data_IF_445224548741
#
_entry.id   IF_445224548741
#
_cell.length_a   1.000
_cell.length_b   1.000
_cell.length_c   1.000
_cell.angle_alpha   90.00
_cell.angle_beta   90.00
_cell.angle_gamma   90.00
#
_symmetry.space_group_name_H-M   'P 1'
#
loop_
_entity.id
_entity.type
_entity.pdbx_description
1 polymer ?
#
# COMPACT_ATOMS: atom_id res chain seq x y z
N UNK A 1 -30.03 20.99 35.90
CA UNK A 1 -28.59 20.37 35.98
C UNK A 1 -28.57 19.54 34.67
N UNK A 2 -27.86 20.23 33.77
CA UNK A 2 -27.79 19.73 32.85
C UNK A 2 -26.59 19.18 32.00
N UNK A 3 -26.48 17.64 32.43
CA UNK A 3 -25.53 16.81 32.25
C UNK A 3 -25.08 16.67 30.85
N UNK A 4 -24.14 17.66 30.17
CA UNK A 4 -23.45 17.51 29.08
C UNK A 4 -22.31 16.44 28.46
N UNK A 5 -22.65 15.12 28.67
CA UNK A 5 -22.32 14.31 28.11
C UNK A 5 -21.29 14.78 26.78
N UNK A 6 -20.28 14.55 27.09
CA UNK A 6 -18.73 14.51 25.80
C UNK A 6 -19.09 13.10 25.53
N UNK A 7 -19.72 13.19 23.91
CA UNK A 7 -19.79 11.99 23.56
C UNK A 7 -18.32 12.18 22.71
N UNK A 8 -17.52 11.58 22.97
CA UNK A 8 -15.93 10.72 22.37
C UNK A 8 -16.47 10.88 20.96
N UNK A 9 -15.96 11.30 20.58
CA UNK A 9 -16.24 11.07 18.75
C UNK A 9 -15.75 9.63 18.35
N UNK A 10 -16.69 8.83 18.05
CA UNK A 10 -16.74 7.23 17.88
C UNK A 10 -15.60 7.05 16.98
N UNK A 11 -14.48 5.83 17.50
CA UNK A 11 -13.54 5.83 17.12
C UNK A 11 -13.78 5.36 15.60
N UNK A 12 -13.16 5.67 14.24
CA UNK A 12 -13.50 4.62 12.89
C UNK A 12 -12.73 3.45 12.92
N UNK A 13 -12.82 2.40 12.40
CA UNK A 13 -12.42 0.75 12.37
C UNK A 13 -10.98 0.88 11.68
N UNK A 14 -10.37 1.51 10.86
CA UNK A 14 -9.55 2.18 10.44
C UNK A 14 -8.22 2.16 11.83
N UNK A 15 -9.11 3.19 12.74
CA UNK A 15 -8.19 3.86 13.88
C UNK A 15 -8.28 2.84 14.94
N UNK A 16 -9.44 1.77 14.56
CA UNK A 16 -9.19 0.46 15.84
C UNK A 16 -8.39 -0.37 15.48
N UNK A 17 -8.35 -0.72 14.69
CA UNK A 17 -7.21 -1.64 13.32
C UNK A 17 -5.74 -1.11 14.14
N UNK A 18 -5.61 0.30 13.37
CA UNK A 18 -4.51 0.94 13.55
C UNK A 18 -3.80 0.64 15.42
N UNK A 19 -4.84 1.03 16.31
CA UNK A 19 -4.31 0.75 17.75
C UNK A 19 -4.17 -0.28 18.27
N UNK A 20 -5.05 -1.48 17.40
CA UNK A 20 -4.36 -3.36 17.67
C UNK A 20 -2.82 -3.35 17.32
N UNK A 21 -2.85 -2.98 15.94
CA UNK A 21 -1.63 -3.16 15.51
C UNK A 21 -0.32 -2.71 16.53
N UNK A 22 -0.99 -1.31 17.24
CA UNK A 22 0.24 -0.32 18.14
C UNK A 22 0.55 -1.34 19.27
N UNK A 23 -0.28 -1.91 19.76
CA UNK A 23 -0.81 -3.00 21.30
C UNK A 23 -0.23 -4.16 21.29
N UNK A 24 -0.49 -4.71 19.97
CA UNK A 24 -0.12 -6.13 19.90
C UNK A 24 0.61 -6.54 18.46
N UNK A 25 0.85 -6.04 17.41
CA UNK A 25 1.75 -5.97 16.19
C UNK A 25 3.33 -6.60 16.29
N UNK A 26 3.61 -6.15 17.80
CA UNK A 26 4.99 -6.37 17.57
C UNK A 26 5.46 -7.82 18.76
N UNK A 27 4.84 -8.75 18.75
CA UNK A 27 4.71 -9.92 19.59
C UNK A 27 6.34 -10.20 20.24
N UNK A 28 6.53 -11.23 21.25
CA UNK A 28 8.05 -11.53 21.83
C UNK A 28 8.12 -12.51 20.30
N UNK A 29 9.62 -12.72 20.78
CA UNK A 29 9.85 -13.41 20.14
C UNK A 29 9.57 -14.98 20.18
N UNK A 30 9.10 -15.63 18.94
CA UNK A 30 8.35 -16.70 19.14
C UNK A 30 6.62 -17.08 19.36
N UNK A 31 5.91 -15.53 19.85
CA UNK A 31 4.76 -15.37 19.97
C UNK A 31 4.28 -15.01 18.71
N UNK A 32 2.74 -15.70 18.63
CA UNK A 32 1.82 -14.41 17.17
C UNK A 32 1.13 -13.71 17.89
N UNK A 33 1.60 -12.07 16.80
CA UNK A 33 0.69 -10.97 17.58
C UNK A 33 -0.73 -11.05 16.97
N UNK A 34 -1.14 -9.40 17.16
CA UNK A 34 -2.54 -9.11 16.81
C UNK A 34 -2.61 -9.53 14.92
N UNK A 35 -3.78 -10.27 14.74
CA UNK A 35 -3.85 -9.97 12.78
C UNK A 35 -3.71 -8.24 12.46
N UNK A 36 -2.76 -8.37 11.70
CA UNK A 36 -2.87 -7.04 10.72
C UNK A 36 -4.40 -7.05 9.74
N UNK A 37 -4.20 -5.55 9.35
CA UNK A 37 -5.39 -5.03 8.33
C UNK A 37 -4.48 -5.50 7.31
N UNK A 38 -5.36 -6.14 6.16
CA UNK A 38 -4.40 -6.70 4.95
C UNK A 38 -5.87 -6.59 3.69
N UNK A 39 -5.24 -6.43 2.29
CA UNK A 39 -6.10 -6.99 1.30
C UNK A 39 -5.67 -7.27 0.18
N UNK A 40 -6.78 -7.89 -0.59
CA UNK A 40 -5.93 -8.39 -1.82
C UNK A 40 -5.84 -7.51 -2.48
N UNK A 41 -4.81 -6.61 -2.88
CA UNK A 41 -4.72 -5.69 -4.10
C UNK A 41 -5.26 -6.16 -5.73
N UNK A 42 -4.61 -7.21 -5.60
CA UNK A 42 -4.59 -7.90 -7.32
C UNK A 42 -3.38 -9.11 -7.69
N UNK A 43 -3.63 -9.21 -9.03
CA UNK A 43 -2.60 -10.17 -9.33
C UNK A 43 -1.59 -9.14 -10.14
N UNK A 44 -0.03 -9.58 -10.44
CA UNK A 44 0.64 -9.21 -11.73
C UNK A 44 0.49 -8.26 -12.49
N UNK A 45 -1.01 -8.24 -13.04
CA UNK A 45 -1.37 -7.90 -14.23
C UNK A 45 -1.96 -6.28 -13.63
N UNK A 46 -2.07 -5.88 -12.38
CA UNK A 46 -2.22 -4.25 -12.14
C UNK A 46 -0.59 -3.58 -11.83
N UNK A 47 0.67 -4.16 -12.08
CA UNK A 47 1.56 -3.55 -11.84
C UNK A 47 2.23 -2.76 -12.80
N UNK A 48 1.94 -2.03 -12.66
CA UNK A 48 3.00 -0.89 -13.53
C UNK A 48 4.34 -1.04 -13.31
N UNK A 49 5.41 -0.83 -14.56
CA UNK A 49 6.32 -0.92 -14.55
C UNK A 49 6.80 0.57 -14.23
N UNK A 50 8.15 0.99 -13.24
CA UNK A 50 8.86 2.13 -13.16
C UNK A 50 8.88 2.89 -14.13
N UNK A 51 8.24 4.29 -14.69
CA UNK A 51 8.30 4.91 -15.67
C UNK A 51 6.92 4.42 -16.60
N UNK A 52 6.64 3.89 -16.20
CA UNK A 52 4.89 3.70 -17.17
C UNK A 52 3.88 4.39 -16.23
N UNK A 53 3.09 4.71 -17.36
CA UNK A 53 1.22 5.08 -17.03
C UNK A 53 1.33 4.28 -15.76
N UNK A 54 0.64 5.00 -14.89
CA UNK A 54 -0.50 4.45 -13.96
C UNK A 54 -1.77 4.59 -14.07
N UNK A 55 -2.53 3.71 -14.34
CA UNK A 55 -4.17 3.77 -15.31
C UNK A 55 -4.87 4.15 -13.73
N UNK A 56 -5.36 5.00 -14.23
CA UNK A 56 -6.94 5.62 -13.24
C UNK A 56 -8.03 4.90 -13.84
N UNK A 57 -8.79 4.32 -13.66
CA UNK A 57 -10.32 3.68 -14.20
C UNK A 57 -11.11 4.99 -14.02
N UNK A 58 -12.10 5.09 -15.25
CA UNK A 58 -12.79 6.07 -15.05
C UNK A 58 -14.13 5.96 -14.12
N UNK A 59 -14.15 5.17 -13.39
CA UNK A 59 -15.43 5.13 -12.57
C UNK A 59 -14.60 5.76 -10.86
N UNK A 60 -13.22 6.08 -11.23
CA UNK A 60 -12.23 6.52 -9.96
C UNK A 60 -12.72 7.52 -9.17
N UNK A 61 -13.47 7.78 -8.23
CA UNK A 61 -13.57 8.98 -7.12
C UNK A 61 -12.26 9.65 -6.86
N UNK A 62 -11.24 8.91 -7.27
CA UNK A 62 -9.66 9.44 -6.68
C UNK A 62 -8.31 8.65 -7.30
N UNK A 63 -7.32 9.27 -7.18
CA UNK A 63 -6.53 8.51 -7.68
C UNK A 63 -4.82 8.61 -6.88
N UNK A 64 -4.52 8.92 -6.05
CA UNK A 64 -3.32 9.32 -5.82
C UNK A 64 -2.54 8.07 -4.61
N UNK A 65 -1.66 8.23 -4.63
CA UNK A 65 -0.22 7.39 -4.22
C UNK A 65 -0.36 7.28 -2.86
N UNK A 66 0.14 6.10 -2.75
CA UNK A 66 0.28 5.88 -0.99
C UNK A 66 2.22 5.56 -1.25
N UNK A 67 3.17 6.19 -0.87
CA UNK A 67 4.56 5.91 -0.64
C UNK A 67 5.02 4.59 0.77
N UNK A 68 5.27 3.56 -0.19
CA UNK A 68 5.60 2.44 0.80
C UNK A 68 6.99 1.49 0.53
N UNK A 69 7.41 0.89 1.00
CA UNK A 69 8.22 -0.44 0.51
C UNK A 69 7.59 -1.13 0.78
N UNK A 70 7.78 -1.96 -0.35
CA UNK A 70 7.16 -3.40 -0.34
C UNK A 70 8.41 -4.67 0.00
N UNK A 71 7.87 -5.75 0.24
CA UNK A 71 8.51 -6.92 0.33
C UNK A 71 8.15 -8.01 -1.04
N UNK A 72 9.22 -8.78 -1.74
CA UNK A 72 9.23 -10.04 -2.12
C UNK A 72 9.00 -10.90 -2.36
N UNK A 73 8.64 -12.07 -2.61
CA UNK A 73 8.26 -13.48 -1.81
C UNK A 73 8.25 -13.85 -3.32
N UNK A 74 9.08 -15.09 -3.04
CA UNK A 74 8.62 -16.62 -4.07
C UNK A 74 8.34 -17.71 -3.00
N UNK A 75 7.24 -18.12 -3.81
CA UNK A 75 7.17 -20.08 -2.66
C UNK A 75 7.57 -20.63 -3.77
N UNK A 76 8.62 -21.47 -3.35
CA UNK A 76 9.83 -22.75 -3.49
C UNK A 76 8.88 -23.81 -3.63
N UNK A 77 9.67 -24.71 -4.11
CA UNK A 77 8.71 -26.15 -4.70
C UNK A 77 8.00 -27.02 -3.64
N UNK A 78 8.23 -26.54 -2.24
CA UNK A 78 8.26 -27.13 -1.00
C UNK A 78 6.87 -26.55 -0.31
N UNK A 79 6.41 -25.39 -1.35
CA UNK A 79 5.41 -24.46 -0.40
C UNK A 79 6.05 -23.51 0.44
N UNK A 80 7.07 -23.09 0.60
CA UNK A 80 7.98 -22.13 1.60
C UNK A 80 7.97 -20.76 1.18
N UNK A 81 7.78 -19.79 1.86
CA UNK A 81 7.73 -18.78 0.89
C UNK A 81 9.30 -18.04 1.19
N UNK A 82 9.66 -17.68 0.65
CA UNK A 82 10.85 -17.18 0.21
C UNK A 82 10.97 -15.44 0.03
N UNK A 83 11.42 -15.52 0.84
CA UNK A 83 11.70 -13.57 1.11
C UNK A 83 12.52 -13.23 -0.08
N UNK A 84 12.36 -12.65 -0.94
CA UNK A 84 13.88 -12.26 -2.08
C UNK A 84 14.21 -10.63 -1.60
N UNK A 85 13.69 -9.69 -1.60
CA UNK A 85 13.95 -8.37 -0.76
C UNK A 85 12.95 -7.85 -1.12
N UNK A 86 13.50 -5.86 -0.86
CA UNK A 86 12.90 -4.97 -0.88
C UNK A 86 12.67 -3.94 -2.26
N UNK A 87 11.54 -3.06 -2.06
CA UNK A 87 11.51 -2.26 -2.95
C UNK A 87 11.04 -1.00 -2.63
N UNK A 88 11.12 0.09 -3.02
CA UNK A 88 9.95 1.16 -3.53
C UNK A 88 8.43 0.29 -3.77
N UNK A 89 7.71 1.23 -3.55
CA UNK A 89 6.48 0.84 -3.84
C UNK A 89 5.17 2.12 -3.72
N UNK A 90 4.57 2.03 -4.47
CA UNK A 90 3.27 2.96 -4.74
C UNK A 90 1.99 2.24 -4.72
N UNK A 91 1.79 2.09 -3.81
CA UNK A 91 -0.43 1.34 -3.53
C UNK A 91 -0.82 1.98 -3.69
N UNK A 92 -0.69 2.66 -5.54
CA UNK A 92 -1.86 3.98 -5.93
C UNK A 92 -3.23 3.24 -5.22
N UNK A 93 -4.33 4.22 -5.12
CA UNK A 93 -5.49 3.71 -4.20
C UNK A 93 -6.56 5.46 -4.70
N UNK A 94 -7.74 4.79 -3.90
CA UNK A 94 -9.08 5.96 -4.24
C UNK A 94 -9.28 5.78 -3.10
N UNK A 95 -8.81 6.82 -2.08
CA UNK A 95 -9.34 7.62 -1.23
C UNK A 95 -10.64 7.94 -1.03
N UNK A 96 -10.98 8.30 -1.91
CA UNK A 96 -12.88 9.16 -2.21
C UNK A 96 -13.45 7.74 -1.82
N UNK A 97 -13.25 7.00 -2.60
CA UNK A 97 -14.49 5.61 -1.91
C UNK A 97 -14.10 4.57 -0.92
N UNK A 98 -12.75 4.76 0.02
CA UNK A 98 -12.40 4.43 0.93
C UNK A 98 -13.24 5.12 2.25
N UNK A 99 -13.13 6.73 2.10
CA UNK A 99 -13.89 7.01 2.92
C UNK A 99 -15.47 7.45 2.87
N UNK A 100 -15.99 6.73 1.65
CA UNK A 100 -17.44 6.34 2.26
C UNK A 100 -18.17 5.27 3.08
N UNK A 101 -17.19 4.64 3.30
CA UNK A 101 -17.20 3.28 4.18
C UNK A 101 -16.51 2.52 4.28
N UNK A 102 -16.00 1.76 5.95
CA UNK A 102 -15.10 1.13 5.56
C UNK A 102 -15.03 -0.53 4.95
N UNK A 103 -16.11 -1.04 4.18
CA UNK A 103 -16.35 -2.00 3.37
C UNK A 103 -15.79 -1.94 2.24
N UNK A 104 -15.60 -0.66 1.64
CA UNK A 104 -15.22 -0.04 0.31
C UNK A 104 -13.68 -0.14 0.57
N UNK A 105 -12.89 -0.77 1.63
CA UNK A 105 -11.60 -0.88 1.76
C UNK A 105 -10.99 -1.73 0.60
N UNK A 106 -11.15 -2.76 0.55
CA UNK A 106 -10.83 -3.58 -0.67
C UNK A 106 -11.06 -2.98 -2.02
N UNK A 107 -12.59 -2.19 -2.07
CA UNK A 107 -12.89 -1.60 -3.25
C UNK A 107 -11.91 -0.81 -3.92
N UNK A 108 -10.91 0.15 -2.83
CA UNK A 108 -10.67 1.62 -3.10
C UNK A 108 -9.39 1.30 -3.47
N UNK A 109 -8.80 -0.34 -3.10
CA UNK A 109 -7.56 -0.65 -3.20
C UNK A 109 -7.44 -1.52 -4.81
N UNK A 110 -8.45 -2.03 -4.92
CA UNK A 110 -8.13 -2.54 -6.58
C UNK A 110 -8.26 -1.24 -7.59
N UNK A 111 -6.94 -0.88 -7.46
CA UNK A 111 -6.05 -0.17 -8.69
C UNK A 111 -4.95 -0.99 -8.76
N UNK A 112 -4.05 -0.13 -9.94
CA UNK A 112 -2.81 -0.29 -10.51
C UNK A 112 -2.15 -0.38 -9.02
N UNK A 113 -0.84 -0.85 -9.24
CA UNK A 113 0.55 -0.44 -8.13
C UNK A 113 1.75 -0.47 -8.78
N UNK A 114 2.63 0.20 -8.69
CA UNK A 114 3.80 0.25 -8.87
C UNK A 114 4.89 -0.30 -7.98
N UNK A 115 5.98 -0.64 -8.00
CA UNK A 115 7.03 -1.02 -7.57
C UNK A 115 8.83 -1.27 -8.43
N UNK A 116 9.88 -0.87 -7.39
CA UNK A 116 10.91 -0.84 -7.87
C UNK A 116 11.57 0.39 -7.92
N UNK A 117 12.11 1.04 -9.25
CA UNK A 117 13.26 -0.05 -10.29
C UNK A 117 13.97 -1.10 -9.51
N UNK A 118 14.44 -0.76 -8.17
CA UNK A 118 15.50 -1.81 -7.49
C UNK A 118 15.02 -2.49 -6.77
N UNK A 119 15.40 -3.77 -6.55
CA UNK A 119 15.33 -4.50 -5.82
C UNK A 119 16.78 -4.89 -4.58
N UNK A 120 16.32 -4.14 -3.45
CA UNK A 120 17.30 -4.51 -1.97
C UNK A 120 17.28 -5.77 -1.73
N UNK A 121 18.44 -6.89 -1.75
CA UNK A 121 18.28 -7.61 -1.38
C UNK A 121 18.99 -7.88 -0.11
N UNK A 122 18.72 -9.49 0.69
CA UNK A 122 18.54 -9.02 2.26
C UNK A 122 17.87 -8.30 3.31
N UNK A 123 18.51 -8.03 4.49
CA UNK A 123 17.57 -7.69 5.70
C UNK A 123 17.05 -6.62 5.37
N UNK A 124 15.74 -5.55 5.66
CA UNK A 124 15.04 -3.99 5.50
C UNK A 124 16.11 -3.58 6.89
N UNK A 125 16.53 -2.35 6.86
CA UNK A 125 16.99 -1.47 7.79
C UNK A 125 15.70 -1.80 8.83
N UNK A 126 16.00 -1.23 10.16
CA UNK A 126 15.02 -1.53 10.76
C UNK A 126 13.76 0.06 10.79
N UNK A 127 14.67 1.40 10.71
CA UNK A 127 14.14 2.44 9.92
C UNK A 127 14.65 2.76 8.63
N UNK A 128 13.51 3.35 7.83
CA UNK A 128 13.50 3.39 6.23
C UNK A 128 12.77 4.90 6.08
N UNK A 129 13.18 5.72 5.60
CA UNK A 129 12.86 7.09 5.57
C UNK A 129 13.30 7.25 3.83
N UNK A 130 11.99 8.00 3.43
CA UNK A 130 11.90 8.39 1.56
C UNK A 130 11.30 9.62 1.82
N UNK A 131 10.79 10.19 0.27
CA UNK A 131 10.29 11.37 -0.18
C UNK A 131 9.38 10.75 -0.91
N UNK A 132 8.24 11.40 -0.89
CA UNK A 132 7.44 11.01 -2.10
C UNK A 132 7.07 12.64 -2.29
N UNK A 133 6.78 12.76 -3.93
CA UNK A 133 6.55 14.09 -4.53
C UNK A 133 5.45 13.21 -5.32
N UNK A 134 4.67 15.03 -5.71
CA UNK A 134 3.44 14.69 -6.88
C UNK A 134 3.90 16.27 -7.86
N UNK A 135 4.45 16.00 -8.69
CA UNK A 135 4.41 16.77 -10.03
C UNK A 135 3.40 17.04 -10.62
N UNK A 136 2.93 18.33 -11.39
CA UNK A 136 2.24 18.54 -12.16
C UNK A 136 2.98 19.77 -13.11
N UNK A 137 2.86 19.40 -14.43
CA UNK A 137 3.37 20.09 -15.34
C UNK A 137 4.89 20.80 -15.28
N UNK A 138 5.29 19.10 -14.82
CA UNK A 138 7.22 19.49 -14.41
C UNK A 138 7.27 20.22 -13.19
N UNK A 139 6.59 20.57 -12.38
CA UNK A 139 6.58 21.23 -11.13
C UNK A 139 5.76 20.32 -9.99
N UNK A 140 6.84 20.07 -8.70
CA UNK A 140 6.33 20.10 -7.56
C UNK A 140 4.98 20.69 -7.13
N UNK A 141 4.17 20.30 -6.61
CA UNK A 141 3.02 20.59 -6.14
C UNK A 141 2.90 20.44 -4.79
N UNK A 142 3.63 19.21 -4.45
CA UNK A 142 3.32 18.76 -2.92
C UNK A 142 4.54 17.29 -2.88
N UNK A 143 5.32 17.80 -1.95
CA UNK A 143 6.43 16.81 -1.31
C UNK A 143 5.92 16.83 0.24
N UNK A 144 6.45 15.23 0.88
CA UNK A 144 6.77 15.56 2.07
C UNK A 144 7.44 13.80 1.96
N UNK A 145 8.08 13.63 3.34
CA UNK A 145 9.02 12.61 3.69
C UNK A 145 7.83 11.12 4.21
N UNK A 146 8.09 9.97 4.12
CA UNK A 146 7.57 9.23 4.33
C UNK A 146 8.68 7.96 5.23
N UNK A 147 8.44 7.04 6.25
CA UNK A 147 8.68 6.54 7.08
C UNK A 147 8.36 5.23 6.96
N UNK A 148 9.32 4.24 7.08
CA UNK A 148 8.71 3.19 7.06
C UNK A 148 10.04 2.06 7.56
N UNK A 149 10.12 0.44 7.35
CA UNK A 149 10.97 -0.14 8.42
C UNK A 149 10.27 -0.86 10.15
N UNK A 150 10.64 -1.35 10.79
CA UNK A 150 10.06 -1.99 12.38
C UNK A 150 10.08 -0.78 12.77
N UNK A 151 10.84 0.02 12.82
CA UNK A 151 10.57 1.42 14.05
C UNK A 151 9.46 1.79 13.72
N UNK A 152 8.94 2.36 12.76
CA UNK A 152 7.86 2.99 12.17
C UNK A 152 7.19 2.31 11.80
N UNK A 153 6.61 1.02 11.94
CA UNK A 153 5.46 -0.11 11.84
C UNK A 153 4.94 -0.11 12.80
N UNK A 154 3.29 -0.45 12.68
CA UNK A 154 3.27 -1.33 14.21
C UNK A 154 2.91 -2.81 13.95
N UNK A 155 3.32 -2.64 13.25
CA UNK A 155 3.63 -4.71 13.19
C UNK A 155 5.05 -5.17 12.66
N UNK A 156 5.86 -6.16 13.20
CA UNK A 156 6.86 -6.88 13.01
C UNK A 156 6.66 -7.47 11.25
N UNK A 157 7.41 -7.78 10.66
CA UNK A 157 7.72 -8.47 9.38
C UNK A 157 7.28 -9.59 9.67
N UNK A 158 8.05 -10.16 10.97
CA UNK A 158 7.33 -11.64 11.13
C UNK A 158 6.09 -12.01 11.23
N UNK A 159 5.37 -11.03 12.22
CA UNK A 159 4.09 -11.12 12.40
C UNK A 159 3.12 -10.79 10.88
N UNK A 160 3.62 -9.53 10.19
CA UNK A 160 2.82 -10.01 9.07
C UNK A 160 2.97 -11.04 7.93
N UNK A 161 4.39 -11.70 7.58
CA UNK A 161 4.10 -12.60 7.47
C UNK A 161 3.74 -13.75 7.43
N UNK A 162 3.63 -14.02 9.25
CA UNK A 162 2.70 -15.24 9.30
C UNK A 162 1.47 -15.02 8.92
N UNK A 163 0.43 -13.82 9.46
CA UNK A 163 -0.90 -13.50 8.96
C UNK A 163 -1.14 -13.77 7.39
N UNK A 164 -0.22 -13.73 6.86
CA UNK A 164 -0.39 -13.94 5.16
C UNK A 164 -0.43 -15.42 5.03
N UNK A 165 0.66 -15.95 5.34
CA UNK A 165 1.48 -17.43 4.94
C UNK A 165 0.92 -18.24 6.05
N UNK A 166 -0.22 -18.22 6.19
CA UNK A 166 -0.57 -18.79 7.49
C UNK A 166 -1.91 -19.56 6.60
N UNK A 167 -2.45 -19.14 5.41
CA UNK A 167 -3.15 -19.87 4.18
C UNK A 167 -2.74 -20.35 3.18
N UNK A 168 -3.00 -21.84 3.36
CA UNK A 168 -2.79 -22.37 2.23
C UNK A 168 -2.32 -22.07 0.68
N UNK A 169 -3.52 -20.87 0.20
CA UNK A 169 -3.80 -20.17 -0.40
C UNK A 169 -3.28 -19.94 -1.19
N UNK A 170 -2.35 -18.84 -0.14
CA UNK A 170 -0.72 -18.11 -0.68
C UNK A 170 0.78 -19.15 -0.76
N UNK A 171 0.18 -20.22 -0.76
CA UNK A 171 1.82 -20.81 -0.46
C UNK A 171 1.49 -22.00 -1.33
N UNK A 172 1.30 -21.73 -2.80
CA UNK A 172 1.55 -22.34 -4.01
C UNK A 172 2.92 -22.38 -4.91
N UNK A 173 3.59 -23.40 -5.06
CA UNK A 173 4.95 -23.36 -5.54
C UNK A 173 4.75 -23.23 -6.92
N UNK A 174 5.93 -21.50 -7.00
CA UNK A 174 5.94 -21.03 -8.15
C UNK A 174 5.17 -19.33 -7.97
N UNK A 175 4.81 -18.83 -7.26
CA UNK A 175 3.72 -18.45 -7.06
C UNK A 175 5.12 -16.74 -6.49
N UNK A 176 5.01 -15.70 -6.90
CA UNK A 176 5.22 -14.43 -6.20
C UNK A 176 4.27 -13.65 -5.47
N UNK A 177 4.74 -13.47 -4.36
CA UNK A 177 3.71 -12.27 -3.80
C UNK A 177 4.88 -10.99 -3.73
N UNK A 178 4.05 -9.86 -3.62
CA UNK A 178 4.54 -8.72 -3.29
C UNK A 178 3.53 -7.93 -2.20
N UNK A 179 4.50 -7.68 -1.10
CA UNK A 179 3.31 -7.46 0.32
C UNK A 179 3.70 -5.48 0.26
N UNK A 180 3.16 -4.68 0.21
CA UNK A 180 2.82 -3.54 0.97
C UNK A 180 2.96 -3.16 2.07
N UNK A 181 3.60 -2.36 3.13
CA UNK A 181 3.40 -2.60 4.59
C UNK A 181 2.85 -1.25 4.97
N UNK A 182 2.35 -0.31 3.89
CA UNK A 182 1.46 0.33 4.43
C UNK A 182 2.09 1.91 4.72
N UNK A 183 1.42 3.16 4.70
CA UNK A 183 2.46 4.40 5.05
C UNK A 183 1.33 5.18 5.62
N UNK A 184 1.46 6.07 6.47
CA UNK A 184 0.89 7.45 7.05
C UNK A 184 0.71 8.77 6.35
N UNK A 185 1.68 8.87 4.98
CA UNK A 185 1.99 9.86 4.24
C UNK A 185 0.83 10.11 2.86
N UNK A 186 0.50 10.82 2.53
CA UNK A 186 -0.54 10.67 1.43
C UNK A 186 -1.26 12.00 1.12
N UNK A 187 -0.48 12.73 -0.47
CA UNK A 187 -1.23 13.94 -0.51
C UNK A 187 -2.57 14.09 -0.49
N UNK A 188 -3.40 13.00 -0.86
CA UNK A 188 -4.79 13.31 -0.21
C UNK A 188 -5.25 13.85 1.36
N UNK A 189 -4.41 13.28 2.21
CA UNK A 189 -4.67 13.91 3.38
C UNK A 189 -4.45 15.11 3.28
N UNK A 190 -3.66 15.92 2.55
CA UNK A 190 -3.09 17.24 2.70
C UNK A 190 -4.51 17.81 1.94
N UNK A 191 -5.69 17.20 1.26
CA UNK A 191 -6.25 18.53 0.25
C UNK A 191 -5.83 17.80 -1.14
N UNK A 192 -4.70 17.34 -1.44
CA UNK A 192 -4.27 17.99 -2.67
C UNK A 192 -5.43 16.65 -3.56
N UNK A 193 -5.81 17.19 -4.69
CA UNK A 193 -6.84 16.03 -6.08
C UNK A 193 -5.75 16.69 -6.99
N UNK A 194 -5.95 15.20 -7.13
CA UNK A 194 -4.92 14.74 -8.41
C UNK A 194 -5.54 14.65 -9.91
N UNK A 195 -4.98 14.91 -10.65
CA UNK A 195 -5.24 15.06 -12.18
C UNK A 195 -4.46 14.28 -13.59
N UNK A 196 -5.01 13.68 -14.50
CA UNK A 196 -4.72 13.01 -15.51
C UNK A 196 -3.04 14.32 -15.94
N UNK A 197 -2.21 13.27 -15.81
CA UNK A 197 -0.63 13.83 -16.41
C UNK A 197 -0.27 13.84 -15.41
N UNK A 198 -0.70 14.40 -13.79
CA UNK A 198 0.29 14.12 -12.90
C UNK A 198 1.26 13.08 -12.47
N UNK A 199 2.35 13.88 -12.55
CA UNK A 199 3.42 12.16 -12.09
C UNK A 199 3.65 12.30 -10.44
N UNK A 200 4.06 11.13 -10.02
CA UNK A 200 4.20 10.75 -8.76
C UNK A 200 5.66 10.13 -8.82
N UNK A 201 6.42 10.58 -7.88
CA UNK A 201 8.19 10.09 -7.70
C UNK A 201 8.04 9.75 -6.03
N UNK A 202 8.61 8.73 -6.21
CA UNK A 202 8.59 7.90 -4.24
C UNK A 202 10.04 8.33 -4.50
N UNK A 203 10.95 8.50 -3.34
CA UNK A 203 12.63 7.91 -3.56
C UNK A 203 13.09 7.94 -1.78
N UNK A 204 13.94 6.91 -2.05
CA UNK A 204 14.76 6.89 -0.50
C UNK A 204 16.05 6.26 -0.45
N UNK A 205 16.89 7.15 0.11
CA UNK A 205 18.57 7.06 0.19
C UNK A 205 19.29 5.32 0.21
N UNK A 206 18.37 4.74 0.93
CA UNK A 206 18.45 3.17 0.60
C UNK A 206 18.60 2.26 -0.79
N UNK A 207 18.01 2.99 -1.76
CA UNK A 207 17.38 3.11 -3.46
C UNK A 207 18.28 3.75 -4.22
N UNK A 208 19.15 3.81 -5.20
CA UNK A 208 20.17 4.32 -5.91
C UNK A 208 18.95 5.40 -7.07
N UNK A 209 17.84 5.06 -7.31
CA UNK A 209 16.66 5.15 -8.21
C UNK A 209 15.52 5.75 -7.05
N UNK A 210 14.82 6.86 -7.99
CA UNK A 210 13.03 6.89 -7.67
C UNK A 210 11.90 6.24 -8.51
N UNK A 211 11.45 5.39 -8.02
CA UNK A 211 9.90 5.53 -8.42
C UNK A 211 9.35 6.35 -9.15
N UNK A 212 9.24 6.06 -10.21
CA UNK A 212 8.27 7.14 -10.93
C UNK A 212 6.84 6.61 -11.94
N UNK A 213 6.08 7.40 -11.78
CA UNK A 213 4.89 6.76 -12.51
C UNK A 213 4.01 8.47 -13.00
N UNK A 214 3.30 8.38 -13.78
CA UNK A 214 2.81 9.16 -14.29
C UNK A 214 0.99 8.75 -14.60
N UNK A 215 0.47 9.43 -14.14
CA UNK A 215 -0.93 9.49 -14.05
C UNK A 215 -2.08 9.59 -14.96
N UNK A 216 -2.60 8.36 -15.53
CA UNK A 216 -3.59 8.32 -16.92
C UNK A 216 -4.77 8.06 -16.26
N UNK A 217 -5.89 8.87 -16.61
CA UNK A 217 -7.19 8.50 -16.53
C UNK A 217 -7.57 7.57 -18.10
N UNK A 218 -8.19 6.26 -17.45
CA UNK A 218 -9.00 5.14 -18.43
C UNK A 218 -9.88 5.77 -19.34
N UNK A 219 -10.37 5.74 -20.67
CA UNK A 219 -11.65 5.80 -20.93
C UNK A 219 -12.77 4.81 -20.55
N UNK A 220 -13.67 5.08 -20.43
CA UNK A 220 -14.89 4.08 -19.84
C UNK A 220 -15.34 2.71 -20.67
N UNK A 221 -15.04 2.16 -19.63
CA UNK A 221 -15.01 0.36 -20.39
C UNK A 221 -16.80 -0.25 -20.58
N UNK A 222 -17.59 -0.59 -21.00
CA UNK A 222 -18.77 -0.80 -21.12
C UNK A 222 -18.96 -2.15 -21.02
N UNK A 223 -19.65 -2.22 -20.00
CA UNK A 223 -19.58 -3.62 -19.63
C UNK A 223 -20.85 -4.93 -19.98
N UNK A 224 -20.54 -5.24 -20.61
CA UNK A 224 -21.76 -6.41 -21.11
C UNK A 224 -21.54 -7.89 -20.73
N UNK A 225 -22.86 -8.32 -20.48
CA UNK A 225 -22.72 -9.81 -19.50
C UNK A 225 -23.47 -10.62 -20.68
N UNK A 226 -23.01 -11.75 -21.28
CA UNK A 226 -23.90 -12.27 -22.18
C UNK A 226 -24.04 -13.54 -21.51
N UNK A 227 -25.47 -14.24 -21.79
CA UNK A 227 -25.95 -15.60 -21.58
C UNK A 227 -25.72 -16.67 -22.64
N UNK A 228 -25.32 -17.84 -21.92
CA UNK A 228 -25.37 -19.07 -22.95
C UNK A 228 -26.70 -19.40 -23.05
#
# INVERSE_FOLDING_TARGET
MHTSGNKAADETDSMKMFRMGVEGGKPKAGETGVQPEWFYKGDGSIVASPGADMPSPSFALDGSEEPEIAAVYVIDGDGNPVRIGFAIGNEFSDHVTERQNYLYLAHSKLRACSMGPELLLGDLPSHVEGTSRLYRDGKVIWEKPFLSGEDNMSHTLANLEYHHFKYDLFCRPGDVHAHFFGTATLSFADGVTTQDGDEFEIESSLFGRALRNRLTTQAARKVVVKTI
#
